data_IF_747217495298
#
_entry.id   IF_747217495298
#
_cell.length_a   1.000
_cell.length_b   1.000
_cell.length_c   1.000
_cell.angle_alpha   90.00
_cell.angle_beta   90.00
_cell.angle_gamma   90.00
#
_symmetry.space_group_name_H-M   'P 1'
#
loop_
_entity.id
_entity.type
_entity.pdbx_description
1 polymer ?
#
# COMPACT_ATOMS: atom_id res chain seq x y z
N UNK A 1 -30.11 1.41 9.48
CA UNK A 1 -29.19 0.60 10.49
C UNK A 1 -28.74 -0.13 9.31
N UNK A 2 -27.06 0.55 8.20
CA UNK A 2 -26.76 -0.58 7.58
C UNK A 2 -25.75 -1.48 8.05
N UNK A 3 -25.81 -2.71 7.61
CA UNK A 3 -25.03 -3.87 8.45
C UNK A 3 -23.52 -3.24 7.55
N UNK A 4 -22.42 -2.88 8.44
CA UNK A 4 -21.40 -2.52 7.87
C UNK A 4 -21.06 -4.11 8.10
N UNK A 5 -20.57 -4.39 6.72
CA UNK A 5 -19.78 -6.09 6.61
C UNK A 5 -18.50 -6.02 6.80
N UNK A 6 -18.10 -7.05 7.63
CA UNK A 6 -17.08 -7.29 8.41
C UNK A 6 -15.80 -7.44 7.26
N UNK A 7 -15.07 -5.93 6.86
CA UNK A 7 -14.19 -6.06 6.49
C UNK A 7 -12.50 -5.83 7.39
N UNK A 8 -12.07 -6.35 7.08
CA UNK A 8 -10.61 -6.90 7.74
C UNK A 8 -9.95 -6.24 7.74
N UNK A 9 -9.11 -4.75 8.27
CA UNK A 9 -7.94 -4.25 8.36
C UNK A 9 -7.03 -4.58 8.38
N UNK A 10 -6.96 -6.24 8.35
CA UNK A 10 -5.38 -7.15 8.84
C UNK A 10 -4.50 -6.93 7.45
N UNK A 11 -4.90 -6.33 6.09
CA UNK A 11 -3.87 -6.39 5.13
C UNK A 11 -3.23 -5.02 5.30
N UNK A 12 -3.28 -4.26 5.88
CA UNK A 12 -2.79 -3.23 6.30
C UNK A 12 -1.53 -2.91 7.55
N UNK A 13 -1.51 -4.14 8.26
CA UNK A 13 -0.62 -4.63 9.90
C UNK A 13 0.77 -5.15 8.21
N UNK A 14 0.80 -5.50 7.91
CA UNK A 14 2.06 -6.19 6.91
C UNK A 14 2.73 -5.55 6.30
N UNK A 15 2.75 -4.06 6.17
CA UNK A 15 3.33 -3.09 5.98
C UNK A 15 4.67 -2.49 6.74
N UNK A 16 4.29 -2.45 8.01
CA UNK A 16 4.94 -2.17 9.19
C UNK A 16 6.45 -3.41 9.53
N UNK A 17 6.17 -4.61 9.12
CA UNK A 17 6.74 -5.67 10.02
C UNK A 17 7.99 -5.62 8.75
N UNK A 18 8.35 -5.37 7.77
CA UNK A 18 9.25 -5.17 7.36
C UNK A 18 10.52 -4.46 7.39
N UNK A 19 10.94 -4.80 8.99
CA UNK A 19 12.27 -4.63 8.92
C UNK A 19 13.21 -5.46 8.39
N UNK A 20 14.19 -5.08 8.26
CA UNK A 20 15.15 -6.12 7.57
C UNK A 20 15.02 -7.45 8.12
N UNK A 21 15.08 -8.42 7.18
CA UNK A 21 14.66 -9.71 7.52
C UNK A 21 13.97 -10.63 7.78
N UNK A 22 12.56 -9.92 6.68
CA UNK A 22 11.51 -11.14 6.54
C UNK A 22 11.64 -11.72 5.15
N UNK A 23 12.05 -12.70 5.28
CA UNK A 23 11.46 -13.75 3.85
C UNK A 23 10.26 -13.35 3.92
N UNK A 24 10.10 -13.42 2.32
CA UNK A 24 9.09 -13.42 1.79
C UNK A 24 8.31 -15.03 1.71
N UNK A 25 8.38 -15.37 2.43
CA UNK A 25 8.19 -17.21 2.31
C UNK A 25 6.63 -17.00 2.91
N UNK A 26 5.86 -17.98 2.27
CA UNK A 26 4.33 -18.04 2.24
C UNK A 26 4.44 -18.44 3.66
N UNK A 27 3.72 -18.77 4.52
CA UNK A 27 3.48 -19.69 5.72
C UNK A 27 3.93 -19.10 6.89
N UNK A 28 3.86 -17.79 7.70
CA UNK A 28 3.59 -17.22 8.96
C UNK A 28 2.13 -16.73 9.07
N UNK A 29 1.87 -18.23 10.07
CA UNK A 29 0.78 -17.44 10.46
C UNK A 29 0.93 -16.53 11.42
N UNK A 30 0.51 -15.19 11.05
CA UNK A 30 0.40 -13.70 11.68
C UNK A 30 -1.07 -14.07 11.91
N UNK A 31 -1.35 -14.32 13.60
CA UNK A 31 -2.78 -14.53 13.86
C UNK A 31 -3.03 -12.82 14.31
N UNK A 32 -3.50 -12.54 12.61
CA UNK A 32 -4.26 -11.26 12.39
C UNK A 32 -5.54 -11.62 13.48
N UNK A 33 -6.03 -10.70 15.18
CA UNK A 33 -7.20 -10.23 15.12
C UNK A 33 -7.85 -9.45 14.23
N UNK A 34 -8.67 -9.63 13.60
CA UNK A 34 -9.22 -9.15 13.00
C UNK A 34 -10.67 -7.73 13.51
N UNK A 35 -10.10 -6.93 13.10
CA UNK A 35 -10.28 -5.66 13.69
C UNK A 35 -10.89 -4.82 13.16
N UNK A 36 -12.61 -5.52 13.23
CA UNK A 36 -13.42 -5.13 12.46
C UNK A 36 -13.64 -3.30 11.96
N UNK A 37 -13.88 -2.32 10.95
CA UNK A 37 -14.19 -0.99 11.18
C UNK A 37 -14.45 -0.48 12.50
N UNK A 38 -12.84 -0.27 13.19
CA UNK A 38 -13.70 0.68 14.09
C UNK A 38 -12.13 1.84 14.48
N UNK A 39 -12.54 3.17 14.70
CA UNK A 39 -11.73 3.79 14.67
C UNK A 39 -10.60 3.75 15.59
N UNK A 40 -9.99 2.68 16.19
CA UNK A 40 -9.08 2.37 16.56
C UNK A 40 -8.17 1.59 15.15
N UNK A 41 -8.66 0.76 14.76
CA UNK A 41 -8.20 0.30 13.45
C UNK A 41 -8.05 1.03 12.55
N UNK A 42 -8.51 2.01 12.07
CA UNK A 42 -8.07 3.26 11.26
C UNK A 42 -7.17 3.72 12.00
N UNK A 43 -6.57 4.06 13.20
CA UNK A 43 -5.80 4.81 13.48
C UNK A 43 -4.85 4.33 13.77
N UNK A 44 -4.44 2.92 13.73
CA UNK A 44 -3.66 1.58 13.60
C UNK A 44 -3.06 1.71 12.13
N UNK A 45 -3.41 1.64 11.64
CA UNK A 45 -3.64 1.86 9.69
C UNK A 45 -2.87 3.40 9.41
N UNK A 46 -3.34 4.17 10.16
CA UNK A 46 -2.50 5.34 9.92
C UNK A 46 -1.04 5.51 10.48
N UNK A 47 -1.23 4.90 11.53
CA UNK A 47 0.44 4.26 12.36
C UNK A 47 1.50 3.96 11.51
N UNK A 48 1.06 2.58 11.17
CA UNK A 48 1.21 1.64 10.48
C UNK A 48 1.90 2.24 8.99
N UNK A 49 0.92 3.26 8.57
CA UNK A 49 1.50 3.73 7.32
C UNK A 49 2.40 5.12 7.58
N UNK A 50 2.56 5.75 8.54
CA UNK A 50 3.53 6.78 9.05
C UNK A 50 5.03 5.68 8.88
N UNK A 51 4.78 4.63 9.93
CA UNK A 51 6.22 3.71 9.99
C UNK A 51 6.77 3.67 8.56
N UNK A 52 5.81 2.64 7.57
CA UNK A 52 6.21 2.38 6.24
C UNK A 52 6.60 3.49 5.47
N UNK A 53 6.33 4.47 5.62
CA UNK A 53 6.49 5.74 4.74
C UNK A 53 7.79 6.51 4.90
N UNK A 54 8.09 6.47 6.56
CA UNK A 54 9.36 6.89 7.17
C UNK A 54 10.59 5.93 6.85
N UNK A 55 10.03 4.26 6.76
CA UNK A 55 11.39 3.26 5.70
C UNK A 55 10.97 3.98 4.53
N UNK A 56 10.60 4.13 3.57
CA UNK A 56 10.32 4.46 2.55
C UNK A 56 11.52 6.06 2.07
N UNK A 57 11.40 7.03 2.67
CA UNK A 57 11.59 7.98 2.52
C UNK A 57 13.56 7.98 2.61
N UNK A 58 13.70 6.96 3.73
CA UNK A 58 14.84 6.75 3.78
C UNK A 58 16.09 5.79 2.98
N UNK A 59 14.94 4.81 1.63
CA UNK A 59 15.29 4.42 1.05
C UNK A 59 15.51 5.30 -0.57
N UNK A 60 14.87 6.49 -0.50
CA UNK A 60 15.22 7.22 -1.47
C UNK A 60 16.98 7.64 -2.18
N UNK A 61 17.48 7.37 -1.02
CA UNK A 61 19.18 7.38 -1.79
C UNK A 61 19.33 6.29 -2.63
N UNK A 62 18.21 5.52 -2.71
CA UNK A 62 18.63 3.91 -3.58
C UNK A 62 17.62 3.98 -4.97
N UNK A 63 17.16 4.80 -5.01
CA UNK A 63 16.32 4.77 -6.53
C UNK A 63 16.56 4.31 -7.43
N UNK A 64 17.54 4.04 -7.92
CA UNK A 64 18.66 3.23 -8.97
C UNK A 64 18.54 1.57 -9.32
N UNK A 65 19.03 1.38 -10.08
CA UNK A 65 18.85 0.02 -10.23
C UNK A 65 17.79 -0.72 -10.59
N UNK A 66 17.18 -1.16 -9.04
CA UNK A 66 16.73 -1.85 -9.32
C UNK A 66 14.77 -1.39 -8.61
N UNK A 67 15.06 -0.12 -8.37
CA UNK A 67 13.62 0.82 -8.18
C UNK A 67 13.46 1.51 -9.92
N UNK A 68 14.49 1.40 -10.04
CA UNK A 68 14.17 2.38 -11.67
C UNK A 68 13.69 0.83 -12.91
N UNK A 69 14.59 0.04 -12.95
CA UNK A 69 14.46 -0.67 -13.67
C UNK A 69 13.21 -1.14 -13.46
N UNK A 70 12.33 -1.20 -12.58
CA UNK A 70 11.13 -1.79 -12.25
C UNK A 70 9.82 -0.86 -12.48
N UNK A 71 10.25 0.76 -12.57
CA UNK A 71 9.89 1.89 -11.87
C UNK A 71 8.52 1.92 -10.70
N UNK A 72 9.84 1.14 -9.89
CA UNK A 72 9.06 0.89 -8.03
C UNK A 72 8.72 2.43 -7.36
N UNK A 73 9.45 3.63 -7.53
CA UNK A 73 9.18 5.04 -7.45
C UNK A 73 8.19 5.52 -7.71
N UNK A 74 7.96 5.73 -9.20
CA UNK A 74 6.43 6.38 -9.51
C UNK A 74 5.32 5.37 -9.30
N UNK A 75 5.46 3.93 -9.47
CA UNK A 75 4.15 3.50 -8.81
C UNK A 75 4.18 3.56 -7.23
N UNK A 76 5.15 3.52 -6.74
CA UNK A 76 4.86 4.04 -5.09
C UNK A 76 4.57 5.20 -4.16
N UNK A 77 5.03 6.34 -4.97
CA UNK A 77 5.16 7.76 -4.61
C UNK A 77 5.05 8.72 -5.51
N UNK A 78 4.04 8.85 -6.41
CA UNK A 78 3.87 9.73 -7.16
C UNK A 78 2.96 11.00 -6.78
N UNK A 79 3.43 11.98 -7.00
CA UNK A 79 2.73 12.97 -6.14
C UNK A 79 2.33 14.01 -7.16
N UNK A 80 1.38 14.92 -7.26
CA UNK A 80 0.15 14.81 -6.23
C UNK A 80 -0.58 13.62 -6.61
N UNK A 81 -1.54 13.25 -5.93
CA UNK A 81 -2.47 12.68 -6.03
C UNK A 81 -3.69 12.78 -6.94
N UNK A 82 -4.07 12.14 -8.38
CA UNK A 82 -5.14 12.85 -9.09
C UNK A 82 -6.60 12.66 -8.20
N UNK A 83 -7.12 14.00 -7.70
CA UNK A 83 -8.47 13.74 -6.54
C UNK A 83 -9.48 13.61 -7.92
N UNK A 84 -9.55 13.85 -8.66
CA UNK A 84 -10.69 13.50 -10.00
C UNK A 84 -10.60 12.53 -10.20
N UNK A 85 -9.73 11.68 -10.92
CA UNK A 85 -9.70 10.63 -11.16
C UNK A 85 -9.74 9.54 -10.16
N UNK A 86 -9.30 9.64 -9.03
CA UNK A 86 -9.89 9.04 -7.97
C UNK A 86 -11.80 9.02 -7.99
N UNK A 87 -12.00 10.12 -7.55
CA UNK A 87 -13.34 10.38 -7.47
C UNK A 87 -13.96 9.39 -8.85
N UNK A 88 -13.61 9.21 -9.79
CA UNK A 88 -14.38 8.54 -11.35
C UNK A 88 -14.15 7.45 -10.81
N UNK A 89 -13.28 6.62 -10.31
CA UNK A 89 -12.92 5.02 -9.76
C UNK A 89 -13.87 4.99 -8.73
N UNK A 90 -13.88 5.49 -7.85
CA UNK A 90 -14.86 5.04 -7.03
C UNK A 90 -16.20 5.58 -6.77
N UNK A 91 -16.71 5.98 -8.45
CA UNK A 91 -17.73 5.81 -9.05
C UNK A 91 -17.81 4.59 -9.87
N UNK A 92 -17.11 4.17 -10.28
CA UNK A 92 -16.90 2.85 -11.41
C UNK A 92 -17.10 1.39 -11.10
N UNK A 93 -18.29 1.30 -11.11
CA UNK A 93 -19.20 0.48 -10.76
C UNK A 93 -18.16 -1.26 -11.65
N UNK A 94 -17.74 -0.60 -12.96
CA UNK A 94 -16.49 -1.92 -13.77
C UNK A 94 -15.71 -1.81 -12.69
N UNK A 95 -14.99 -1.09 -12.74
CA UNK A 95 -13.47 -1.01 -11.56
C UNK A 95 -13.84 -1.64 -9.94
N UNK A 96 -14.87 -0.89 -9.43
CA UNK A 96 -14.69 -0.89 -8.28
C UNK A 96 -15.21 -2.54 -7.52
N UNK A 97 -16.27 -2.78 -8.58
CA UNK A 97 -16.64 -4.66 -8.39
C UNK A 97 -15.55 -5.56 -8.34
N UNK A 98 -14.30 -5.12 -9.01
CA UNK A 98 -13.18 -6.22 -8.99
C UNK A 98 -11.54 -5.15 -8.84
N UNK A 99 -11.83 -4.42 -7.81
CA UNK A 99 -10.72 -3.53 -7.27
C UNK A 99 -9.65 -4.51 -7.25
N UNK A 100 -9.30 -5.46 -6.28
CA UNK A 100 -8.30 -5.81 -6.19
C UNK A 100 -7.51 -6.68 -7.61
N UNK A 101 -7.89 -7.00 -8.57
CA UNK A 101 -7.67 -7.21 -9.64
C UNK A 101 -7.36 -5.87 -10.63
N UNK A 102 -7.89 -5.03 -10.57
CA UNK A 102 -7.90 -3.94 -11.44
C UNK A 102 -6.92 -2.81 -10.97
N UNK A 103 -7.12 -2.79 -9.71
CA UNK A 103 -5.82 -1.68 -8.64
C UNK A 103 -4.38 -1.00 -9.65
N UNK A 104 -4.01 -2.14 -10.72
CA UNK A 104 -2.87 -2.50 -11.28
C UNK A 104 -2.76 -1.54 -12.65
N UNK A 105 -4.24 -1.55 -13.17
CA UNK A 105 -4.33 -1.05 -14.40
C UNK A 105 -4.57 0.83 -14.10
N UNK A 106 -4.91 1.33 -12.87
CA UNK A 106 -4.75 2.71 -12.23
C UNK A 106 -3.58 3.24 -12.77
N UNK A 107 -3.88 4.45 -12.83
CA UNK A 107 -2.70 5.36 -13.35
C UNK A 107 -2.02 5.46 -12.24
N UNK A 108 -0.74 5.72 -11.91
CA UNK A 108 0.13 6.25 -10.55
C UNK A 108 -0.04 7.48 -9.94
N UNK A 109 -0.41 8.34 -10.08
CA UNK A 109 -1.10 9.30 -9.33
C UNK A 109 -2.34 8.83 -8.40
N UNK A 110 -2.93 7.32 -8.35
CA UNK A 110 -4.11 6.74 -7.87
C UNK A 110 -3.47 5.92 -6.92
N UNK A 111 -1.97 5.35 -7.11
CA UNK A 111 -1.18 4.13 -6.43
C UNK A 111 -0.53 4.87 -4.90
N UNK A 112 0.23 3.75 -4.27
CA UNK A 112 1.33 3.79 -3.66
C UNK A 112 0.68 4.87 -2.21
N UNK A 113 1.57 5.23 -1.49
CA UNK A 113 1.66 6.03 -0.41
C UNK A 113 0.74 7.16 -0.17
N UNK A 114 0.32 8.07 -1.46
CA UNK A 114 -0.58 9.01 -1.56
C UNK A 114 -1.87 8.76 -1.97
N UNK A 115 -1.78 8.09 -2.75
CA UNK A 115 -3.51 7.57 -2.49
C UNK A 115 -3.79 6.98 -1.41
N UNK A 116 -3.24 5.89 -0.61
CA UNK A 116 -3.45 5.42 0.72
C UNK A 116 -3.55 6.77 1.88
N UNK A 117 -2.64 8.14 1.82
CA UNK A 117 -2.64 8.61 2.57
C UNK A 117 -4.11 9.64 2.16
N UNK A 118 -4.15 10.29 0.94
CA UNK A 118 -5.41 10.43 0.52
C UNK A 118 -6.90 10.17 1.35
N UNK A 119 -7.20 9.02 1.37
CA UNK A 119 -8.01 8.17 1.94
C UNK A 119 -8.17 8.18 3.90
N UNK A 120 -7.26 7.54 4.19
CA UNK A 120 -6.98 7.65 5.57
C UNK A 120 -6.76 8.98 6.91
N UNK A 121 -6.04 9.98 5.72
CA UNK A 121 -6.00 11.05 6.38
C UNK A 121 -6.97 12.47 5.98
N UNK A 122 -6.71 13.74 7.17
CA UNK A 122 -7.54 14.87 6.85
C UNK A 122 -6.60 16.09 7.53
N UNK A 123 -5.97 16.91 6.98
CA UNK A 123 -5.27 17.41 7.55
C UNK A 123 -4.05 17.34 8.26
N UNK A 124 -3.50 15.88 7.75
CA UNK A 124 -2.57 15.32 8.73
C UNK A 124 -2.90 14.35 9.90
N UNK A 125 -3.98 14.45 10.20
CA UNK A 125 -5.04 13.85 11.43
C UNK A 125 -5.52 12.25 10.59
N UNK A 126 -5.72 10.84 11.48
CA UNK A 126 -6.90 10.16 10.60
C UNK A 126 -7.94 10.81 10.70
N UNK A 127 -8.67 10.30 9.74
CA UNK A 127 -10.29 10.85 9.22
C UNK A 127 -10.88 9.68 10.23
N UNK A 128 -11.75 10.73 10.63
CA UNK A 128 -13.35 9.68 11.51
C UNK A 128 -14.03 8.95 10.51
N UNK A 129 -13.86 7.70 11.55
CA UNK A 129 -14.08 6.49 10.38
C UNK A 129 -15.39 6.49 10.34
N UNK A 130 -16.56 7.53 10.44
CA UNK A 130 -17.53 7.37 10.19
C UNK A 130 -17.77 8.11 8.85
N UNK A 131 -16.73 9.06 8.56
CA UNK A 131 -16.67 9.62 6.92
C UNK A 131 -16.07 8.58 6.09
N UNK A 132 -15.85 7.67 6.08
CA UNK A 132 -14.93 6.86 5.23
C UNK A 132 -15.91 5.96 4.55
N UNK A 133 -15.93 5.99 3.53
CA UNK A 133 -17.13 5.17 2.67
C UNK A 133 -16.38 3.69 1.90
N UNK A 134 -17.43 2.36 1.94
CA UNK A 134 -16.96 1.24 1.86
C UNK A 134 -16.18 1.19 0.36
N UNK A 135 -16.29 2.46 -0.36
CA UNK A 135 -15.77 2.29 -1.92
C UNK A 135 -14.50 2.27 -1.50
N UNK A 136 -14.05 3.46 -0.82
CA UNK A 136 -13.17 4.52 -0.05
C UNK A 136 -12.14 3.24 0.74
N UNK A 137 -12.58 2.24 1.72
CA UNK A 137 -12.21 1.22 2.24
C UNK A 137 -11.47 0.08 1.63
N UNK A 138 -12.71 -0.35 0.49
CA UNK A 138 -12.04 -1.55 -0.64
C UNK A 138 -10.96 -1.01 -1.48
N UNK A 139 -11.19 0.55 -1.86
CA UNK A 139 -9.71 0.94 -2.79
C UNK A 139 -8.43 0.62 -1.90
N UNK A 140 -8.51 1.42 -0.60
CA UNK A 140 -7.44 1.99 -0.08
C UNK A 140 -6.37 -0.12 0.54
N UNK A 141 -7.97 -0.89 0.55
CA UNK A 141 -7.21 -2.00 1.14
C UNK A 141 -6.33 -2.63 -0.16
N UNK A 142 -6.69 -2.73 -0.95
CA UNK A 142 -6.39 -2.91 -2.82
C UNK A 142 -4.92 -2.01 -3.29
N UNK A 143 -4.80 -0.89 -2.71
CA UNK A 143 -3.79 -0.42 -2.99
C UNK A 143 -2.96 -0.36 -2.17
N UNK A 144 -3.08 -0.85 -1.01
CA UNK A 144 -2.20 -1.07 0.21
C UNK A 144 -1.31 -2.67 -0.23
N UNK A 145 -2.66 -3.38 -0.60
CA UNK A 145 -1.51 -4.62 -1.18
C UNK A 145 -1.24 -5.03 -2.04
N UNK A 146 -0.71 -3.74 -3.42
CA UNK A 146 -0.15 -3.66 -4.28
C UNK A 146 0.94 -3.04 -3.94
N UNK A 147 0.77 -1.62 -3.29
CA UNK A 147 2.15 -1.30 -2.85
C UNK A 147 3.06 -2.49 -1.82
N UNK A 148 2.50 -3.22 -1.30
CA UNK A 148 3.04 -4.46 -0.35
C UNK A 148 3.64 -5.01 -1.67
N UNK A 149 3.32 -5.49 -2.30
CA UNK A 149 3.62 -6.21 -3.60
C UNK A 149 4.72 -5.83 -4.32
N UNK A 150 5.00 -4.76 -4.80
CA UNK A 150 5.88 -3.61 -5.12
C UNK A 150 7.19 -3.61 -4.31
N UNK A 151 6.94 -3.33 -3.14
CA UNK A 151 7.99 -3.78 -1.86
C UNK A 151 8.42 -4.90 -1.72
N UNK A 152 8.05 -5.79 -2.37
CA UNK A 152 8.79 -7.10 -2.05
C UNK A 152 8.94 -7.65 -3.81
N UNK A 153 8.48 -7.21 -4.60
CA UNK A 153 9.52 -6.87 -5.76
C UNK A 153 10.87 -6.27 -5.89
N UNK A 154 10.50 -5.11 -5.13
CA UNK A 154 11.93 -4.13 -4.90
C UNK A 154 13.13 -4.94 -4.00
N UNK A 155 12.80 -5.91 -3.03
CA UNK A 155 13.21 -6.60 -2.01
C UNK A 155 14.15 -7.55 -2.50
N UNK A 156 13.49 -8.62 -3.27
CA UNK A 156 13.76 -9.84 -4.04
C UNK A 156 14.80 -9.67 -5.42
N UNK A 157 14.39 -8.21 -5.38
CA UNK A 157 15.71 -7.81 -6.58
C UNK A 157 16.59 -7.43 -6.43
N UNK A 158 16.62 -6.48 -4.75
CA UNK A 158 17.69 -6.55 -4.78
C UNK A 158 18.94 -7.17 -3.91
N UNK A 159 17.97 -8.46 -3.27
CA UNK A 159 18.79 -9.77 -3.24
C UNK A 159 18.84 -10.51 -4.13
N UNK A 160 19.11 -9.96 -5.53
CA UNK A 160 19.51 -10.92 -6.69
C UNK A 160 18.62 -12.34 -7.19
N UNK A 161 17.43 -12.56 -6.35
CA UNK A 161 16.31 -13.27 -6.57
C UNK A 161 15.55 -13.65 -7.61
N UNK A 162 15.73 -12.71 -8.67
CA UNK A 162 15.34 -12.68 -9.95
C UNK A 162 16.71 -12.64 -11.14
N UNK A 163 16.07 -13.41 -11.69
CA UNK A 163 17.47 -13.50 -12.74
C UNK A 163 17.45 -12.89 -13.46
N UNK A 164 18.51 -12.81 -13.76
CA UNK A 164 19.34 -11.12 -14.54
C UNK A 164 19.46 -9.89 -13.66
N UNK A 165 19.22 -9.78 -12.86
CA UNK A 165 19.73 -8.84 -11.55
C UNK A 165 20.94 -8.94 -10.87
N UNK A 166 21.53 -8.13 -10.93
CA UNK A 166 22.84 -7.95 -10.17
C UNK A 166 23.66 -6.85 -9.76
N UNK A 167 22.06 -6.25 -9.15
CA UNK A 167 22.33 -5.22 -8.04
C UNK A 167 22.76 -5.27 -6.75
N UNK A 168 22.55 -6.45 -6.01
CA UNK A 168 23.39 -6.85 -4.69
C UNK A 168 25.25 -7.42 -4.95
N UNK A 169 25.70 -7.21 -5.79
CA UNK A 169 26.99 -7.36 -6.65
C UNK A 169 27.85 -6.31 -6.96
N UNK A 170 27.03 -5.09 -7.30
CA UNK A 170 27.39 -3.90 -7.47
C UNK A 170 27.26 -2.35 -6.08
N UNK A 171 27.36 -3.41 -5.10
CA UNK A 171 27.04 -2.94 -3.91
C UNK A 171 28.58 -3.47 -3.13
N UNK A 172 28.64 -3.96 -3.41
CA UNK A 172 30.39 -5.03 -2.58
C UNK A 172 31.67 -4.99 -3.39
#
# INVERSE_FOLDING_TARGET
MKNLKNYSFALMLGIGACGFMASCSSDDDVKTEVVTGSQEALNAACQQWRVARAHWEKSEAFLFGAADEYSIDPHTDTWPVDQAALANVLRDQSIMSDIENKVRLLNSGLLGYHGIEYVLFRQGNPRDISQLTDLEYQYVCAVAKDLYQATCVLQTTWEGAKSGTRYNETLN
#
